data_IF_433620532384
#
_entry.id   IF_433620532384
#
_cell.length_a   1.000
_cell.length_b   1.000
_cell.length_c   1.000
_cell.angle_alpha   90.00
_cell.angle_beta   90.00
_cell.angle_gamma   90.00
#
_symmetry.space_group_name_H-M   'P 1'
#
loop_
_entity.id
_entity.type
_entity.pdbx_description
1 polymer ?
#
# COMPACT_ATOMS: atom_id res chain seq x y z
N UNK A 1 -91.28 -4.40 43.51
CA UNK A 1 -90.43 -5.08 44.75
C UNK A 1 -88.61 -5.56 44.34
N UNK A 2 -88.21 -5.41 44.99
CA UNK A 2 -87.24 -5.50 46.33
C UNK A 2 -86.30 -6.45 45.38
N UNK A 3 -85.48 -6.94 45.10
CA UNK A 3 -84.08 -6.63 45.63
C UNK A 3 -82.58 -7.18 45.55
N UNK A 4 -81.75 -6.06 44.90
CA UNK A 4 -80.05 -6.87 44.66
C UNK A 4 -79.79 -7.68 46.00
N UNK A 5 -78.69 -8.44 45.51
CA UNK A 5 -77.13 -8.90 45.98
C UNK A 5 -76.41 -9.66 45.36
N UNK A 6 -75.24 -9.33 44.98
CA UNK A 6 -74.41 -8.60 45.90
C UNK A 6 -73.11 -9.89 45.90
N UNK A 7 -72.12 -9.80 44.86
CA UNK A 7 -71.08 -10.73 45.36
C UNK A 7 -70.07 -10.53 44.79
N UNK A 8 -69.08 -10.37 45.02
CA UNK A 8 -67.85 -9.69 44.72
C UNK A 8 -66.47 -10.50 44.76
N UNK A 9 -65.75 -10.81 43.92
CA UNK A 9 -64.18 -11.09 43.36
C UNK A 9 -63.53 -12.60 43.45
N UNK A 10 -62.71 -13.02 42.88
CA UNK A 10 -61.52 -12.77 43.91
C UNK A 10 -60.13 -12.27 42.16
N UNK A 11 -59.58 -11.53 42.81
CA UNK A 11 -58.10 -10.99 42.45
C UNK A 11 -56.93 -11.56 42.28
N UNK A 12 -57.25 -13.30 41.95
CA UNK A 12 -55.87 -13.91 42.20
C UNK A 12 -55.40 -14.45 40.27
N UNK A 13 -55.59 -13.95 39.14
CA UNK A 13 -55.28 -13.70 38.18
C UNK A 13 -54.57 -12.78 37.15
N UNK A 14 -54.03 -11.53 37.67
CA UNK A 14 -53.41 -10.11 37.54
C UNK A 14 -52.14 -10.46 38.01
N UNK A 15 -51.98 -11.08 38.75
CA UNK A 15 -50.07 -11.11 39.33
C UNK A 15 -48.95 -11.60 37.78
N UNK A 16 -49.99 -12.79 37.89
CA UNK A 16 -49.03 -14.21 37.45
C UNK A 16 -48.70 -13.55 36.12
N UNK A 17 -49.12 -12.47 34.99
CA UNK A 17 -49.05 -12.00 33.70
C UNK A 17 -47.92 -10.84 34.06
N UNK A 18 -48.03 -10.28 34.73
CA UNK A 18 -46.91 -9.07 35.49
C UNK A 18 -45.79 -9.42 36.07
N UNK A 19 -45.58 -10.58 36.18
CA UNK A 19 -44.32 -11.30 36.85
C UNK A 19 -43.57 -11.60 35.44
N UNK A 20 -44.29 -12.82 34.50
CA UNK A 20 -43.96 -13.23 33.24
C UNK A 20 -43.40 -12.20 32.23
N UNK A 21 -44.38 -10.96 32.29
CA UNK A 21 -43.95 -9.81 31.30
C UNK A 21 -42.46 -9.12 32.29
N UNK A 22 -42.54 -9.17 33.39
CA UNK A 22 -41.48 -8.29 34.15
C UNK A 22 -39.89 -9.26 33.52
N UNK A 23 -40.20 -10.62 33.96
CA UNK A 23 -38.89 -11.91 33.46
C UNK A 23 -38.56 -11.56 32.07
N UNK A 24 -39.47 -11.13 31.15
CA UNK A 24 -39.42 -11.71 29.47
C UNK A 24 -38.57 -10.16 29.29
N UNK A 25 -39.09 -9.10 29.90
CA UNK A 25 -38.19 -8.05 29.70
C UNK A 25 -36.34 -7.99 29.74
N UNK A 26 -36.82 -8.32 31.68
CA UNK A 26 -35.08 -8.70 32.09
C UNK A 26 -34.01 -9.48 31.12
N UNK A 27 -34.61 -10.58 30.24
CA UNK A 27 -33.83 -11.15 29.15
C UNK A 27 -32.93 -10.32 27.98
N UNK A 28 -34.32 -9.11 27.81
CA UNK A 28 -33.82 -8.13 26.84
C UNK A 28 -33.09 -7.04 27.15
N UNK A 29 -33.02 -6.91 28.23
CA UNK A 29 -32.30 -5.54 28.49
C UNK A 29 -30.41 -6.54 29.22
N UNK A 30 -30.53 -7.45 29.82
CA UNK A 30 -29.31 -8.34 29.45
C UNK A 30 -28.92 -8.75 28.56
N UNK A 31 -29.19 -8.43 27.32
CA UNK A 31 -28.94 -9.36 26.08
C UNK A 31 -28.24 -7.62 25.59
N UNK A 32 -28.69 -6.67 25.73
CA UNK A 32 -28.72 -5.68 25.33
C UNK A 32 -26.79 -4.98 25.99
N UNK A 33 -26.43 -5.06 27.46
CA UNK A 33 -25.52 -4.71 28.12
C UNK A 33 -24.21 -5.75 27.33
N UNK A 34 -24.70 -6.64 27.73
CA UNK A 34 -23.75 -7.45 26.88
C UNK A 34 -23.14 -7.32 25.85
N UNK A 35 -23.93 -6.93 25.16
CA UNK A 35 -23.18 -6.38 23.59
C UNK A 35 -22.80 -4.87 23.59
N UNK A 36 -23.15 -4.37 24.68
CA UNK A 36 -22.77 -2.99 24.67
C UNK A 36 -21.16 -2.53 25.72
N UNK A 37 -20.71 -3.86 26.15
CA UNK A 37 -19.57 -4.35 27.19
C UNK A 37 -18.88 -4.94 26.23
N UNK A 38 -19.05 -5.30 24.79
CA UNK A 38 -17.89 -5.40 23.54
C UNK A 38 -17.12 -3.78 23.18
N UNK A 39 -18.03 -2.98 22.78
CA UNK A 39 -18.30 -1.49 22.37
C UNK A 39 -17.06 -0.56 23.40
N UNK A 40 -17.26 -1.54 24.73
CA UNK A 40 -16.08 -0.53 25.31
C UNK A 40 -14.46 -0.59 25.42
N UNK A 41 -14.25 -2.16 24.71
CA UNK A 41 -12.55 -2.35 24.78
C UNK A 41 -12.18 -2.42 23.55
N UNK A 42 -12.50 -1.51 22.23
CA UNK A 42 -11.44 -1.17 21.36
C UNK A 42 -11.43 0.77 21.17
N UNK A 43 -11.27 1.02 22.83
CA UNK A 43 -10.50 2.19 23.19
C UNK A 43 -9.34 2.36 22.80
N UNK A 44 -8.57 1.85 22.11
CA UNK A 44 -6.75 2.47 21.94
C UNK A 44 -6.78 2.58 20.25
N UNK A 45 -6.74 4.03 19.96
CA UNK A 45 -6.43 4.33 19.10
C UNK A 45 -5.20 4.30 18.69
N UNK A 46 -5.08 3.72 17.71
CA UNK A 46 -3.96 4.52 16.59
C UNK A 46 -4.45 5.20 15.38
N UNK A 47 -4.28 6.30 14.89
CA UNK A 47 -4.34 6.74 13.92
C UNK A 47 -3.07 6.36 13.31
N UNK A 48 -3.14 5.40 12.62
CA UNK A 48 -2.01 5.35 11.92
C UNK A 48 -2.72 5.60 10.46
N UNK A 49 -2.39 7.14 10.13
CA UNK A 49 -3.13 7.53 9.06
C UNK A 49 -1.91 7.64 8.98
N UNK A 50 -0.58 6.73 8.10
CA UNK A 50 0.73 6.92 7.36
C UNK A 50 -0.23 6.52 6.19
N UNK A 51 -0.49 7.47 5.46
CA UNK A 51 0.02 7.66 3.71
C UNK A 51 0.79 6.42 3.62
N UNK A 52 0.26 5.71 2.80
CA UNK A 52 0.82 4.86 1.64
C UNK A 52 1.24 5.49 0.63
N UNK A 53 2.35 6.31 0.80
CA UNK A 53 2.81 7.08 -0.20
C UNK A 53 3.28 5.94 -0.43
N UNK A 54 3.68 5.60 -2.19
CA UNK A 54 4.05 4.18 -1.91
C UNK A 54 6.05 4.78 -1.92
N UNK A 55 6.34 3.94 -0.40
CA UNK A 55 7.80 4.13 -0.17
C UNK A 55 8.06 3.00 -1.56
N UNK A 56 8.78 3.95 -2.49
CA UNK A 56 9.98 3.57 -3.08
C UNK A 56 10.61 2.49 -2.49
N UNK A 57 10.64 1.50 -1.50
CA UNK A 57 11.51 0.72 -1.03
C UNK A 57 12.25 0.25 -2.00
N UNK A 58 13.48 0.86 -1.97
CA UNK A 58 14.70 0.43 -2.52
C UNK A 58 15.41 -1.03 -1.93
N UNK A 59 15.17 -1.98 -2.56
CA UNK A 59 15.43 -3.13 -1.56
C UNK A 59 16.34 -2.78 -2.85
N UNK A 60 17.76 -2.72 -2.01
CA UNK A 60 18.64 -2.96 -2.40
C UNK A 60 18.59 -4.43 -2.25
N UNK A 61 18.83 -5.30 -3.36
CA UNK A 61 19.01 -6.78 -3.45
C UNK A 61 20.48 -6.77 -2.92
N UNK A 62 20.38 -7.56 -1.31
CA UNK A 62 21.69 -8.45 -1.12
C UNK A 62 22.72 -8.25 -2.01
N UNK A 63 24.22 -7.86 -1.85
CA UNK A 63 25.50 -6.55 -2.49
C UNK A 63 25.51 -8.08 -2.45
N UNK A 64 26.21 -8.04 -3.94
CA UNK A 64 27.00 -9.03 -4.37
C UNK A 64 28.16 -9.12 -3.51
N UNK A 65 28.92 -9.60 -3.22
CA UNK A 65 30.14 -9.77 -2.20
C UNK A 65 31.14 -8.76 -2.22
N UNK A 66 31.40 -7.51 -2.71
CA UNK A 66 32.35 -7.23 -3.01
C UNK A 66 31.56 -5.72 -2.83
N UNK A 67 31.60 -4.58 -1.90
CA UNK A 67 31.07 -3.55 -1.95
C UNK A 67 32.33 -2.41 -2.47
N UNK A 68 32.72 -2.61 -3.84
CA UNK A 68 33.59 -1.81 -4.93
C UNK A 68 33.69 -0.60 -4.61
N UNK A 69 32.37 0.35 -3.71
CA UNK A 69 32.36 1.85 -4.19
C UNK A 69 31.61 1.97 -2.74
N UNK A 70 32.22 3.99 -2.39
CA UNK A 70 31.55 4.31 -1.07
C UNK A 70 30.44 4.38 -1.49
N UNK A 71 30.02 5.24 -2.77
CA UNK A 71 28.64 5.72 -3.28
C UNK A 71 28.72 4.64 -4.30
N UNK A 72 27.22 4.35 -5.25
CA UNK A 72 26.60 4.17 -6.01
C UNK A 72 26.30 5.31 -6.96
N UNK A 73 26.29 5.35 -8.27
CA UNK A 73 25.93 6.43 -9.55
C UNK A 73 24.62 6.21 -9.51
N UNK A 74 24.10 7.96 -9.47
CA UNK A 74 22.71 8.26 -9.09
C UNK A 74 22.17 9.27 -10.25
N UNK A 75 20.91 9.58 -10.73
CA UNK A 75 21.02 10.15 -11.51
C UNK A 75 20.91 12.17 -10.75
N UNK A 76 21.31 13.23 -11.43
CA UNK A 76 21.14 14.33 -10.95
C UNK A 76 19.84 14.50 -10.50
N UNK A 77 19.56 15.02 -9.01
CA UNK A 77 17.68 14.99 -8.73
C UNK A 77 17.71 13.69 -8.04
N UNK A 78 18.19 13.25 -8.29
CA UNK A 78 18.03 11.61 -7.80
C UNK A 78 16.83 10.61 -8.26
N UNK A 79 16.35 9.62 -7.95
CA UNK A 79 15.59 9.00 -8.85
C UNK A 79 14.48 9.68 -8.99
N UNK A 80 13.79 10.40 -8.43
CA UNK A 80 12.42 11.22 -8.78
C UNK A 80 12.65 11.70 -10.21
N UNK A 81 14.15 12.21 -10.29
CA UNK A 81 14.38 12.90 -11.59
C UNK A 81 14.54 11.64 -12.96
N UNK A 82 14.65 10.91 -12.56
CA UNK A 82 15.12 9.73 -13.86
C UNK A 82 13.32 9.32 -13.50
N UNK A 83 12.25 8.98 -12.46
CA UNK A 83 10.96 9.12 -12.49
C UNK A 83 10.17 10.15 -13.49
N UNK A 84 10.71 11.16 -13.10
CA UNK A 84 9.87 12.38 -13.80
C UNK A 84 10.14 11.79 -15.71
N UNK A 85 10.69 11.25 -16.17
CA UNK A 85 10.83 10.87 -17.24
C UNK A 85 10.57 9.68 -17.82
N UNK A 86 10.00 8.72 -16.84
CA UNK A 86 9.54 7.84 -17.07
C UNK A 86 7.74 7.47 -17.31
N UNK A 87 7.36 8.24 -18.29
CA UNK A 87 5.81 7.82 -18.80
C UNK A 87 5.69 6.96 -19.79
N UNK A 88 4.61 6.04 -18.62
CA UNK A 88 3.62 4.91 -19.60
C UNK A 88 3.31 5.23 -21.04
N UNK A 89 3.90 4.94 -22.21
CA UNK A 89 3.03 5.21 -23.46
C UNK A 89 1.69 5.37 -23.68
N UNK A 90 0.87 5.82 -24.12
CA UNK A 90 -0.82 6.28 -24.13
C UNK A 90 -0.99 5.12 -24.96
N UNK A 91 -0.05 4.83 -26.22
CA UNK A 91 -0.84 3.99 -27.51
C UNK A 91 -0.63 2.46 -26.51
N UNK A 92 0.18 1.87 -25.82
CA UNK A 92 0.07 0.54 -24.95
C UNK A 92 -0.94 0.30 -24.14
N UNK A 93 -1.34 1.45 -23.79
CA UNK A 93 -2.64 1.53 -22.92
C UNK A 93 -3.76 0.63 -23.57
N UNK A 94 -3.89 1.37 -24.60
CA UNK A 94 -5.32 0.74 -25.63
C UNK A 94 -5.13 -0.20 -26.06
N UNK A 95 -3.79 -0.91 -26.37
CA UNK A 95 -3.21 -2.01 -26.83
C UNK A 95 -4.79 -3.33 -25.91
N UNK A 96 -5.38 -4.45 -27.18
CA UNK A 96 -5.82 -5.61 -26.51
C UNK A 96 -5.22 -6.40 -25.79
N UNK A 97 -4.27 -6.21 -25.98
CA UNK A 97 -3.00 -6.77 -24.67
C UNK A 97 -2.07 -6.00 -24.02
N UNK A 98 -2.60 -5.47 -23.10
CA UNK A 98 -1.97 -4.64 -21.96
C UNK A 98 -0.50 -4.44 -21.83
N UNK A 99 0.44 -4.00 -22.32
CA UNK A 99 1.73 -4.00 -22.52
C UNK A 99 1.87 -3.78 -20.60
N UNK A 100 2.46 -4.43 -19.62
CA UNK A 100 3.04 -4.55 -18.89
C UNK A 100 4.56 -5.76 -18.47
N UNK A 101 4.96 -4.98 -17.58
CA UNK A 101 6.36 -5.87 -17.40
C UNK A 101 6.66 -4.78 -16.36
N UNK A 102 8.17 -5.52 -15.14
CA UNK A 102 8.77 -5.67 -14.30
C UNK A 102 9.75 -6.49 -14.58
N UNK A 103 10.92 -5.18 -14.35
CA UNK A 103 12.69 -5.42 -14.83
C UNK A 103 13.20 -4.88 -13.84
N UNK A 104 14.84 -5.27 -13.84
CA UNK A 104 15.89 -4.41 -13.12
C UNK A 104 16.89 -4.21 -14.31
N UNK A 105 16.69 -2.70 -14.07
CA UNK A 105 17.78 -1.92 -15.20
C UNK A 105 18.61 -1.79 -14.02
N UNK A 106 20.02 -2.11 -15.10
CA UNK A 106 21.55 -2.05 -14.53
C UNK A 106 21.65 -0.94 -15.44
N UNK A 107 21.85 0.42 -14.55
CA UNK A 107 22.70 1.42 -15.83
C UNK A 107 23.80 1.48 -15.04
N UNK A 108 25.18 1.89 -16.14
CA UNK A 108 26.74 1.68 -15.80
C UNK A 108 26.68 3.06 -16.40
N UNK A 109 27.56 3.74 -15.37
CA UNK A 109 27.96 5.40 -15.65
C UNK A 109 29.46 5.50 -15.72
N UNK A 110 30.31 5.80 -16.22
CA UNK A 110 31.70 5.97 -15.96
C UNK A 110 32.26 7.02 -14.93
N UNK A 111 33.65 7.13 -14.72
CA UNK A 111 34.00 8.79 -14.08
C UNK A 111 33.47 10.25 -14.37
N UNK A 112 33.11 10.22 -15.42
CA UNK A 112 32.79 11.66 -16.17
C UNK A 112 31.08 11.82 -16.03
N UNK A 113 30.58 10.76 -15.78
CA UNK A 113 29.00 10.56 -15.30
C UNK A 113 27.86 10.66 -16.76
N UNK A 114 28.95 9.62 -17.22
CA UNK A 114 28.37 9.46 -19.09
C UNK A 114 27.93 8.40 -18.64
N UNK A 115 26.57 7.54 -19.26
CA UNK A 115 26.05 6.33 -19.33
C UNK A 115 26.73 5.37 -20.56
N UNK A 116 27.31 4.72 -20.22
CA UNK A 116 28.36 3.40 -20.99
C UNK A 116 27.28 2.34 -21.38
N UNK A 117 26.60 2.11 -20.65
CA UNK A 117 25.90 0.62 -20.87
C UNK A 117 24.13 0.64 -20.01
N UNK A 118 23.14 0.15 -20.46
CA UNK A 118 21.66 0.01 -19.92
C UNK A 118 21.60 -1.46 -20.50
N UNK A 119 21.08 -2.25 -19.53
CA UNK A 119 20.78 -3.59 -19.36
C UNK A 119 19.24 -4.01 -18.49
N UNK A 120 18.65 -4.57 -19.28
CA UNK A 120 17.31 -5.04 -18.61
C UNK A 120 17.51 -6.76 -17.98
N UNK A 121 17.10 -7.23 -16.71
CA UNK A 121 16.97 -8.20 -16.15
C UNK A 121 16.10 -8.38 -15.44
N UNK A 122 14.79 -9.71 -15.93
CA UNK A 122 14.39 -9.80 -16.88
C UNK A 122 14.25 -8.53 -18.31
N UNK A 123 14.78 -9.16 -19.48
CA UNK A 123 13.79 -8.12 -20.56
C UNK A 123 12.37 -8.04 -20.37
N UNK A 124 11.65 -7.01 -21.15
CA UNK A 124 10.62 -6.44 -20.77
C UNK A 124 10.39 -5.89 -22.26
N UNK A 125 9.37 -5.83 -22.26
CA UNK A 125 8.64 -5.35 -24.53
C UNK A 125 9.44 -4.01 -24.39
N UNK A 126 9.89 -4.36 -25.91
CA UNK A 126 11.15 -3.16 -26.54
C UNK A 126 10.49 -1.47 -26.44
N UNK A 127 8.94 -1.77 -26.46
CA UNK A 127 8.79 -0.20 -26.48
C UNK A 127 8.62 0.60 -24.45
N UNK A 128 8.48 -0.45 -23.67
CA UNK A 128 8.79 -0.13 -22.77
C UNK A 128 10.45 -0.27 -22.01
N UNK A 129 10.93 -1.04 -22.95
CA UNK A 129 12.38 -0.70 -22.31
C UNK A 129 13.34 0.96 -23.05
N UNK A 130 12.62 1.16 -24.57
CA UNK A 130 12.80 2.34 -25.08
C UNK A 130 12.20 3.57 -24.51
N UNK A 131 11.10 3.23 -23.15
CA UNK A 131 10.71 4.74 -22.54
C UNK A 131 12.00 4.72 -21.44
N UNK A 132 11.86 3.32 -20.77
CA UNK A 132 13.00 3.71 -20.14
C UNK A 132 14.61 4.26 -20.04
N UNK A 133 14.65 3.59 -21.30
CA UNK A 133 16.11 3.80 -22.14
C UNK A 133 16.26 5.69 -22.57
N UNK A 134 15.46 6.34 -22.88
CA UNK A 134 14.72 7.81 -22.93
C UNK A 134 14.89 8.30 -21.76
N UNK A 135 14.09 7.64 -20.33
CA UNK A 135 14.47 8.63 -19.25
C UNK A 135 15.25 8.63 -18.81
N UNK A 136 16.57 7.65 -19.09
CA UNK A 136 18.18 7.38 -18.67
C UNK A 136 18.87 8.25 -19.24
N UNK A 137 18.75 8.35 -20.49
CA UNK A 137 18.97 9.19 -21.25
C UNK A 137 18.93 10.66 -20.90
N UNK A 138 18.17 11.22 -20.61
CA UNK A 138 17.13 12.81 -20.33
C UNK A 138 17.83 12.74 -18.82
N UNK A 139 18.24 11.91 -18.51
CA UNK A 139 18.90 12.32 -16.58
C UNK A 139 20.53 12.70 -17.16
N UNK A 140 21.05 14.17 -16.33
CA UNK A 140 22.18 14.22 -16.03
C UNK A 140 22.63 12.43 -15.00
N UNK A 141 23.99 12.60 -15.08
CA UNK A 141 24.26 11.01 -13.94
C UNK A 141 25.41 11.81 -13.30
N UNK A 142 25.48 11.57 -11.71
CA UNK A 142 26.86 11.63 -10.78
C UNK A 142 27.49 10.29 -10.72
N UNK A 143 28.54 10.38 -11.16
CA UNK A 143 29.66 8.94 -11.38
C UNK A 143 29.39 8.38 -9.68
N UNK A 144 29.90 7.23 -9.79
CA UNK A 144 29.97 6.57 -8.71
C UNK A 144 31.18 6.79 -8.17
N UNK A 145 31.43 7.10 -6.40
CA UNK A 145 32.81 7.71 -5.67
C UNK A 145 33.47 6.21 -4.80
N UNK A 146 34.96 6.15 -4.99
CA UNK A 146 35.56 5.24 -4.81
C UNK A 146 36.79 5.73 -3.65
N UNK A 147 36.85 5.63 -2.78
CA UNK A 147 37.91 6.71 -1.65
C UNK A 147 37.81 7.83 -1.65
N UNK A 148 36.42 8.07 -2.37
CA UNK A 148 36.20 10.08 -2.06
C UNK A 148 36.38 10.27 -4.02
N UNK A 149 36.92 9.80 -4.60
CA UNK A 149 37.43 9.69 -6.08
C UNK A 149 36.42 9.50 -7.12
N UNK A 150 36.04 9.87 -8.38
CA UNK A 150 35.28 9.42 -9.12
C UNK A 150 35.40 8.28 -9.74
N UNK A 151 34.77 7.50 -10.07
CA UNK A 151 34.66 5.71 -10.52
C UNK A 151 33.48 5.42 -11.21
N UNK A 152 34.00 4.99 -12.32
CA UNK A 152 32.89 3.90 -12.66
C UNK A 152 32.16 3.42 -12.30
N UNK A 153 30.86 2.81 -12.20
CA UNK A 153 30.10 2.26 -11.40
C UNK A 153 28.79 1.66 -11.89
N UNK A 154 28.17 1.20 -11.79
CA UNK A 154 26.85 0.56 -12.27
C UNK A 154 25.78 0.72 -10.54
N UNK A 155 24.35 0.83 -11.30
CA UNK A 155 23.14 1.38 -10.63
C UNK A 155 22.18 -0.28 -10.71
N UNK A 156 21.54 -0.84 -9.94
CA UNK A 156 20.62 -1.46 -10.29
C UNK A 156 19.22 -0.99 -9.96
N UNK A 157 18.10 -0.39 -10.98
CA UNK A 157 16.74 0.21 -10.58
C UNK A 157 16.12 -0.90 -10.65
N UNK A 158 15.28 -1.26 -10.08
CA UNK A 158 13.73 -1.95 -10.05
C UNK A 158 12.84 -1.05 -10.79
N UNK A 159 12.14 -1.27 -11.68
CA UNK A 159 11.54 -0.45 -12.68
C UNK A 159 9.57 -1.57 -13.07
N UNK A 160 8.42 -1.06 -12.31
CA UNK A 160 7.88 -1.91 -12.36
C UNK A 160 6.41 -1.02 -13.42
N UNK A 161 6.05 -1.43 -14.76
CA UNK A 161 5.37 -1.14 -15.48
C UNK A 161 4.02 -1.86 -15.34
N UNK A 162 3.22 -1.01 -13.91
CA UNK A 162 1.83 -2.23 -13.93
C UNK A 162 0.96 -0.99 -13.72
N UNK A 163 -0.22 -1.21 -14.53
CA UNK A 163 -1.25 -0.31 -14.46
C UNK A 163 -2.21 -1.34 -13.88
N UNK A 164 -1.96 -0.53 -12.34
CA UNK A 164 -3.10 -0.83 -11.35
C UNK A 164 -3.87 -0.12 -10.89
N UNK A 165 -5.32 0.09 -11.35
CA UNK A 165 -6.03 1.15 -10.82
C UNK A 165 -6.34 1.41 -10.20
N UNK A 166 -5.81 2.40 -9.43
CA UNK A 166 -5.67 3.42 -7.99
C UNK A 166 -7.34 3.51 -7.45
#
# INVERSE_FOLDING_TARGET
>A
MERRHGGAAPRRVRWKIFLLILFRSMKLIMGWLAIFTIISLDGTIALGDSQKRGTLEITYGEPSREKTHDLAPLPAGGIAALVSHLYYPRDLRYRSHFVQGATHMIVRVDKDGRVTSVTFKPHMHSELEEVALGAVHACRWIPAKRHGVSANGAVNIPIDFSMREK
#
